data_IF_445585260691
#
_entry.id   IF_445585260691
#
_cell.length_a   1.000
_cell.length_b   1.000
_cell.length_c   1.000
_cell.angle_alpha   90.00
_cell.angle_beta   90.00
_cell.angle_gamma   90.00
#
_symmetry.space_group_name_H-M   'P 1'
#
loop_
_entity.id
_entity.type
_entity.pdbx_description
1 polymer ?
#
# COMPACT_ATOMS: atom_id res chain seq x y z
N UNK A 1 -8.11 3.08 -21.30
CA UNK A 1 -7.56 2.36 -22.38
C UNK A 1 -7.19 0.88 -21.77
N UNK A 2 -7.75 0.07 -20.24
CA UNK A 2 -7.04 -0.96 -20.18
C UNK A 2 -7.60 -1.77 -20.78
N UNK A 3 -6.73 -2.47 -21.39
CA UNK A 3 -6.62 -3.85 -22.56
C UNK A 3 -7.66 -3.40 -23.91
N UNK A 4 -8.09 -2.58 -24.06
CA UNK A 4 -9.28 -2.25 -25.14
C UNK A 4 -8.67 -2.53 -26.53
N UNK A 5 -7.66 -2.40 -26.44
CA UNK A 5 -6.84 -2.46 -27.61
C UNK A 5 -5.67 -3.72 -27.36
N UNK A 6 -6.00 -4.25 -26.83
CA UNK A 6 -4.74 -6.06 -26.35
C UNK A 6 -5.09 -6.76 -27.07
N UNK A 7 -4.58 -7.54 -27.98
CA UNK A 7 -4.96 -9.63 -28.64
C UNK A 7 -4.97 -10.03 -27.15
N UNK A 8 -4.98 -10.29 -26.42
CA UNK A 8 -5.46 -10.43 -24.91
C UNK A 8 -5.80 -9.95 -23.97
N UNK A 9 -7.32 -9.99 -24.14
CA UNK A 9 -8.02 -8.65 -23.02
C UNK A 9 -8.01 -9.06 -21.80
N UNK A 10 -7.45 -8.27 -20.58
CA UNK A 10 -6.93 -8.66 -19.53
C UNK A 10 -8.46 -8.50 -18.78
N UNK A 11 -8.52 -9.45 -17.88
CA UNK A 11 -9.46 -9.42 -17.24
C UNK A 11 -9.71 -9.38 -15.50
N UNK A 12 -8.59 -9.24 -14.83
CA UNK A 12 -8.20 -8.84 -13.54
C UNK A 12 -6.86 -8.11 -13.51
N UNK A 13 -6.51 -7.51 -12.18
CA UNK A 13 -5.76 -7.03 -11.69
C UNK A 13 -5.53 -6.87 -9.96
N UNK A 14 -3.92 -7.36 -10.17
CA UNK A 14 -3.59 -7.60 -8.91
C UNK A 14 -2.53 -6.43 -8.39
N UNK A 15 -2.36 -6.07 -7.11
CA UNK A 15 -1.37 -5.32 -6.64
C UNK A 15 -0.72 -5.59 -5.28
N UNK A 16 0.47 -5.48 -5.41
CA UNK A 16 1.26 -5.47 -4.23
C UNK A 16 1.62 -4.20 -4.04
N UNK A 17 2.50 -3.94 -2.50
CA UNK A 17 2.91 -2.55 -2.15
C UNK A 17 4.03 -3.07 -1.61
N UNK A 18 5.24 -2.52 -2.09
CA UNK A 18 6.62 -2.38 -1.39
C UNK A 18 7.57 -1.29 -0.74
N UNK A 19 7.67 -1.49 0.31
CA UNK A 19 8.40 -0.10 1.41
C UNK A 19 9.54 -0.92 2.19
N UNK A 20 9.82 0.53 3.11
CA UNK A 20 10.91 -0.30 4.38
C UNK A 20 9.40 -0.47 5.27
N UNK A 21 10.25 -1.42 6.13
CA UNK A 21 9.12 -2.23 6.90
C UNK A 21 10.54 -2.84 8.13
N UNK A 22 10.42 -2.73 9.29
CA UNK A 22 10.98 -3.23 10.41
C UNK A 22 10.51 -4.18 11.26
N UNK A 23 9.25 -4.44 11.78
CA UNK A 23 9.02 -5.21 12.89
C UNK A 23 7.92 -5.68 12.50
N UNK A 24 6.16 -4.56 11.91
CA UNK A 24 5.34 -5.16 11.64
C UNK A 24 4.86 -4.46 9.87
N UNK A 25 4.85 -5.74 9.21
CA UNK A 25 5.23 -5.32 7.97
C UNK A 25 3.58 -4.39 7.33
N UNK A 26 2.57 -4.56 8.14
CA UNK A 26 1.47 -3.38 8.11
C UNK A 26 1.61 -1.76 8.44
N UNK A 27 2.79 -1.99 8.19
CA UNK A 27 4.04 -0.28 8.99
C UNK A 27 4.56 -0.32 8.24
N UNK A 28 4.44 0.70 7.47
CA UNK A 28 5.35 1.75 6.66
C UNK A 28 6.53 2.59 7.57
N UNK A 29 7.49 2.04 7.87
CA UNK A 29 9.10 3.02 8.85
C UNK A 29 8.63 4.30 8.38
N UNK A 30 9.29 5.06 9.07
CA UNK A 30 9.47 6.50 9.19
C UNK A 30 10.63 7.03 9.02
N UNK A 31 10.97 7.12 7.91
CA UNK A 31 12.18 7.53 6.83
C UNK A 31 12.47 9.47 7.16
N UNK A 32 11.79 10.42 7.74
CA UNK A 32 12.48 11.37 7.78
C UNK A 32 13.15 11.69 8.69
N UNK A 33 13.98 12.57 7.79
CA UNK A 33 15.49 12.97 8.82
C UNK A 33 14.57 13.57 10.22
N UNK A 34 15.75 12.91 11.29
CA UNK A 34 14.96 13.59 12.72
C UNK A 34 13.16 13.64 12.75
N UNK A 35 12.95 11.99 12.09
CA UNK A 35 11.56 12.05 12.10
C UNK A 35 10.98 11.48 14.00
N UNK A 36 9.57 11.52 14.15
CA UNK A 36 8.92 11.32 15.17
C UNK A 36 9.52 9.77 15.47
N UNK A 37 9.59 9.13 16.24
CA UNK A 37 10.28 7.71 16.70
C UNK A 37 8.76 7.35 17.51
N UNK A 38 8.42 5.85 17.19
CA UNK A 38 7.50 5.47 17.54
C UNK A 38 5.69 5.58 16.82
N UNK A 39 6.17 5.92 15.10
CA UNK A 39 4.99 5.79 14.80
C UNK A 39 5.34 5.48 13.05
N UNK A 40 4.55 5.04 12.24
CA UNK A 40 4.86 4.88 11.08
C UNK A 40 3.53 5.22 10.43
N UNK A 41 3.48 4.55 8.91
CA UNK A 41 2.13 4.47 8.13
C UNK A 41 1.73 3.29 7.91
N UNK A 42 0.18 3.26 7.90
CA UNK A 42 -0.54 2.62 7.58
C UNK A 42 -1.36 2.90 6.18
N UNK A 43 -1.84 1.46 5.54
CA UNK A 43 -2.30 2.21 4.55
C UNK A 43 -3.49 0.88 4.47
N UNK A 44 -5.03 1.38 4.14
CA UNK A 44 -6.18 0.37 4.59
C UNK A 44 -6.72 0.60 2.68
N UNK A 45 -6.93 -0.48 2.12
CA UNK A 45 -7.75 -0.80 1.28
C UNK A 45 -9.28 -0.29 1.55
N UNK A 46 -10.11 0.66 0.79
CA UNK A 46 -11.43 0.86 1.13
C UNK A 46 -12.27 -0.33 0.99
N UNK A 47 -12.20 -1.03 -0.27
CA UNK A 47 -13.42 -2.08 -0.08
C UNK A 47 -13.27 -3.17 0.36
N UNK A 48 -12.57 -3.86 1.24
CA UNK A 48 -12.41 -4.29 2.06
C UNK A 48 -11.82 -4.51 3.46
N UNK A 49 -11.20 -3.15 4.02
CA UNK A 49 -10.40 -2.87 4.94
C UNK A 49 -9.46 -3.71 5.20
N UNK A 50 -9.08 -4.40 4.08
CA UNK A 50 -7.89 -5.29 4.28
C UNK A 50 -6.52 -3.73 4.93
N UNK A 51 -5.57 -4.29 5.28
CA UNK A 51 -4.63 -3.48 5.89
C UNK A 51 -3.42 -3.92 5.34
N UNK A 52 -2.75 -3.07 4.53
CA UNK A 52 -1.63 -3.86 3.37
C UNK A 52 -0.28 -3.99 4.12
N UNK A 53 0.58 -4.80 3.53
CA UNK A 53 1.85 -5.66 3.58
C UNK A 53 2.48 -4.83 3.44
N UNK A 54 3.60 -3.58 3.27
CA UNK A 54 4.37 -3.24 2.59
C UNK A 54 6.15 -4.28 2.69
N UNK A 55 6.07 -5.58 2.54
CA UNK A 55 6.54 -6.53 2.34
C UNK A 55 6.60 -7.06 0.96
N UNK A 56 5.73 -6.32 0.08
CA UNK A 56 5.02 -6.96 -1.72
C UNK A 56 5.09 -8.65 -1.71
N UNK A 57 4.82 -8.92 -0.54
CA UNK A 57 4.57 -10.38 -0.45
C UNK A 57 2.84 -10.08 -0.27
N UNK A 58 2.03 -9.40 -0.21
CA UNK A 58 0.35 -9.12 0.52
C UNK A 58 0.10 -8.57 -1.43
N UNK A 59 0.02 -9.79 -1.70
CA UNK A 59 -0.93 -9.88 -3.41
C UNK A 59 -2.32 -9.42 -3.22
N UNK A 60 -2.91 -8.44 -3.48
CA UNK A 60 -4.43 -7.81 -3.34
C UNK A 60 -4.82 -8.10 -4.93
N UNK A 61 -6.29 -8.99 -5.23
CA UNK A 61 -7.11 -8.52 -6.25
C UNK A 61 -7.76 -7.57 -6.33
N UNK A 62 -7.43 -6.84 -7.48
CA UNK A 62 -8.66 -5.89 -7.82
C UNK A 62 -9.43 -5.54 -8.86
N UNK A 63 -11.10 -5.57 -8.39
CA UNK A 63 -11.80 -5.15 -9.53
C UNK A 63 -11.26 -4.43 -10.73
N UNK A 64 -11.75 -5.41 -11.88
CA UNK A 64 -10.97 -4.50 -13.11
C UNK A 64 -12.05 -4.11 -13.80
N UNK A 65 -12.12 -2.84 -14.65
CA UNK A 65 -13.32 -1.77 -15.57
C UNK A 65 -12.01 -1.94 -16.54
N UNK A 66 -12.21 -2.37 -17.57
CA UNK A 66 -11.82 -1.98 -19.55
C UNK A 66 -12.41 -0.56 -19.89
N UNK A 67 -13.54 -0.44 -19.42
CA UNK A 67 -14.67 0.36 -20.12
C UNK A 67 -14.36 1.82 -19.21
N UNK A 68 -14.54 1.95 -18.02
CA UNK A 68 -14.95 2.70 -17.31
C UNK A 68 -13.21 3.28 -16.30
N UNK A 69 -12.21 3.11 -16.67
CA UNK A 69 -10.78 2.88 -15.64
C UNK A 69 -11.31 1.89 -14.62
N UNK A 70 -9.94 1.52 -14.25
CA UNK A 70 -9.60 0.59 -12.90
C UNK A 70 -9.67 2.28 -11.52
N UNK A 71 -10.13 2.14 -10.74
CA UNK A 71 -9.77 2.89 -9.53
C UNK A 71 -9.41 2.13 -8.46
N UNK A 72 -7.90 2.38 -7.87
CA UNK A 72 -7.39 1.78 -6.46
C UNK A 72 -7.87 2.80 -5.44
N UNK A 73 -8.80 2.59 -4.82
CA UNK A 73 -8.79 3.23 -3.35
C UNK A 73 -8.23 2.67 -2.40
N UNK A 74 -7.77 4.00 -2.08
CA UNK A 74 -6.74 3.09 -0.20
C UNK A 74 -7.23 4.54 0.74
N UNK A 75 -6.52 4.25 2.14
CA UNK A 75 -6.78 5.62 2.84
C UNK A 75 -5.40 5.12 3.61
N UNK A 76 -4.72 6.61 4.14
CA UNK A 76 -3.31 6.44 5.00
C UNK A 76 -3.52 7.61 6.00
N UNK A 77 -2.99 6.43 6.67
CA UNK A 77 -2.95 7.05 8.66
C UNK A 77 -1.78 7.05 9.23
N UNK A 78 -1.39 7.44 10.32
CA UNK A 78 -0.15 7.35 11.11
C UNK A 78 -0.58 6.17 12.10
N UNK A 79 0.13 5.35 12.59
CA UNK A 79 0.06 4.34 13.25
C UNK A 79 1.18 4.13 14.35
N UNK A 80 0.60 3.81 15.29
CA UNK A 80 2.59 3.51 16.36
C UNK A 80 2.58 2.15 16.34
N UNK A 81 3.79 2.39 16.34
CA UNK A 81 4.59 1.04 15.74
C UNK A 81 4.73 -0.11 16.58
N UNK A 82 4.70 0.11 17.90
CA UNK A 82 4.45 -0.82 18.65
C UNK A 82 3.81 -0.25 20.25
N UNK A 83 3.25 -0.99 21.52
CA UNK A 83 3.01 -0.77 22.09
C UNK A 83 4.08 0.07 23.50
N UNK A 84 5.33 -0.61 23.33
CA UNK A 84 5.93 -0.41 23.66
C UNK A 84 6.93 1.12 23.79
N UNK A 85 6.57 1.18 22.72
CA UNK A 85 7.92 2.90 22.17
C UNK A 85 6.99 3.92 22.31
N UNK A 86 7.23 5.32 23.38
CA UNK A 86 6.85 6.35 23.14
C UNK A 86 6.64 6.72 21.62
N UNK A 87 5.67 7.47 21.52
CA UNK A 87 5.30 8.26 20.20
C UNK A 87 6.00 9.63 20.63
N UNK A 88 7.18 10.26 19.99
CA UNK A 88 7.93 11.54 19.62
C UNK A 88 7.66 12.53 18.65
N UNK A 89 7.31 13.96 19.20
CA UNK A 89 7.03 14.95 17.91
C UNK A 89 8.39 14.50 16.99
N UNK A 90 7.83 15.17 15.51
CA UNK A 90 8.67 15.12 14.60
C UNK A 90 7.90 15.14 13.20
N UNK A 91 9.04 15.15 11.96
CA UNK A 91 8.35 14.71 10.82
C UNK A 91 7.87 13.32 10.64
N UNK A 92 6.70 13.11 9.63
CA UNK A 92 6.92 11.55 9.11
C UNK A 92 6.89 11.58 7.60
N UNK A 93 7.79 10.85 7.15
CA UNK A 93 7.88 10.36 5.53
C UNK A 93 8.10 9.33 5.77
N UNK A 94 7.21 8.37 4.74
CA UNK A 94 7.24 7.13 4.21
C UNK A 94 6.95 7.43 2.68
N UNK A 95 7.60 5.84 1.95
CA UNK A 95 7.76 5.60 -0.08
C UNK A 95 7.66 4.11 0.26
N UNK A 96 6.29 4.40 -0.21
CA UNK A 96 6.14 2.77 -1.23
C UNK A 96 5.92 2.79 -2.61
N UNK A 97 6.01 1.68 -2.97
CA UNK A 97 6.22 1.55 -4.47
C UNK A 97 4.88 0.22 -4.92
N UNK A 98 3.66 1.02 -5.97
CA UNK A 98 2.44 -0.39 -5.79
C UNK A 98 2.54 -0.95 -6.94
N UNK A 99 2.84 -2.04 -7.30
CA UNK A 99 2.66 -3.07 -8.61
C UNK A 99 1.96 -3.38 -8.69
N UNK A 100 1.31 -3.04 -10.03
CA UNK A 100 -0.01 -3.42 -10.64
C UNK A 100 0.36 -4.60 -11.39
N UNK A 101 0.07 -5.85 -11.14
CA UNK A 101 -0.08 -7.15 -12.54
C UNK A 101 -0.70 -7.10 -13.07
N UNK A 102 -1.27 -7.07 -14.66
CA UNK A 102 -2.04 -7.13 -15.51
C UNK A 102 -2.33 -8.39 -16.02
N UNK A 103 -1.48 -9.43 -15.75
CA UNK A 103 -0.88 -10.45 -16.89
C UNK A 103 -1.42 -11.48 -15.86
N UNK A 104 -2.78 -11.81 -15.57
CA UNK A 104 -3.64 -12.71 -14.96
C UNK A 104 -4.33 -13.94 -16.07
#
# INVERSE_FOLDING_TARGET
DCAQGSANPVTGLTVNVAGITSSDKTILDNTAAGGATGIGIGIQRLSDSHRVAFDGSDTMTESYSATTGTQLKYTTGYVKVNSATPVTEGPVKGVATFTIDYTI
#
